data_IF_732745403455
#
_entry.id   IF_732745403455
#
_cell.length_a   1.000
_cell.length_b   1.000
_cell.length_c   1.000
_cell.angle_alpha   90.00
_cell.angle_beta   90.00
_cell.angle_gamma   90.00
#
_symmetry.space_group_name_H-M   'P 1'
#
loop_
_entity.id
_entity.type
_entity.pdbx_description
1 polymer ?
#
# COMPACT_ATOMS: atom_id res chain seq x y z
N UNK A 1 -36.69 -51.65 -63.46
CA UNK A 1 -35.05 -51.30 -63.66
C UNK A 1 -34.93 -50.54 -62.92
N UNK A 2 -34.97 -49.58 -61.56
CA UNK A 2 -34.05 -48.15 -61.77
C UNK A 2 -33.74 -48.34 -60.09
N UNK A 3 -32.62 -48.38 -60.13
CA UNK A 3 -31.36 -48.54 -58.77
C UNK A 3 -32.00 -47.00 -58.17
N UNK A 4 -32.20 -46.62 -56.69
CA UNK A 4 -32.45 -45.44 -56.11
C UNK A 4 -30.85 -45.47 -55.11
N UNK A 5 -30.02 -44.88 -55.51
CA UNK A 5 -28.80 -44.32 -54.36
C UNK A 5 -29.20 -43.71 -53.64
N UNK A 6 -29.55 -44.28 -52.40
CA UNK A 6 -29.44 -43.37 -51.13
C UNK A 6 -28.36 -42.56 -50.64
N UNK A 7 -28.16 -41.57 -50.57
CA UNK A 7 -26.79 -40.62 -50.42
C UNK A 7 -27.44 -40.56 -48.73
N UNK A 8 -26.70 -40.97 -48.00
CA UNK A 8 -26.55 -41.00 -46.39
C UNK A 8 -25.48 -39.94 -45.93
N UNK A 9 -25.92 -38.67 -45.37
CA UNK A 9 -25.09 -37.26 -45.30
C UNK A 9 -24.84 -37.60 -43.60
N UNK A 10 -23.65 -37.85 -43.88
CA UNK A 10 -23.11 -37.67 -42.15
C UNK A 10 -22.69 -36.23 -41.74
N UNK A 11 -23.08 -35.42 -41.07
CA UNK A 11 -22.90 -34.32 -40.45
C UNK A 11 -22.16 -34.47 -39.00
N UNK A 12 -21.09 -34.71 -39.09
CA UNK A 12 -20.19 -34.62 -37.97
C UNK A 12 -20.51 -33.04 -37.50
N UNK A 13 -21.06 -32.91 -36.80
CA UNK A 13 -20.99 -31.74 -35.49
C UNK A 13 -19.37 -31.81 -34.21
N UNK A 14 -18.72 -30.97 -35.27
CA UNK A 14 -17.68 -30.66 -34.27
C UNK A 14 -17.64 -30.14 -33.25
N UNK A 15 -18.06 -30.78 -31.88
CA UNK A 15 -17.80 -30.02 -30.67
C UNK A 15 -16.67 -29.51 -30.67
N UNK A 16 -16.10 -28.24 -30.20
CA UNK A 16 -15.28 -27.39 -30.19
C UNK A 16 -15.35 -27.51 -28.44
N UNK A 17 -14.35 -28.25 -27.54
CA UNK A 17 -14.24 -28.03 -26.34
C UNK A 17 -13.05 -26.92 -26.28
N UNK A 18 -13.58 -25.65 -25.55
CA UNK A 18 -12.81 -24.96 -25.20
C UNK A 18 -12.56 -25.07 -23.88
N UNK A 19 -10.97 -26.23 -23.91
CA UNK A 19 -10.77 -26.07 -22.31
C UNK A 19 -9.78 -24.75 -22.18
N UNK A 20 -10.33 -24.32 -21.39
CA UNK A 20 -9.94 -23.57 -20.57
C UNK A 20 -9.31 -23.97 -19.72
N UNK A 21 -7.63 -23.95 -20.16
CA UNK A 21 -6.76 -23.89 -19.04
C UNK A 21 -6.32 -22.84 -18.20
N UNK A 22 -7.00 -23.45 -17.05
CA UNK A 22 -6.66 -22.69 -15.88
C UNK A 22 -5.07 -23.09 -15.87
N UNK A 23 -4.15 -21.87 -16.07
CA UNK A 23 -2.65 -21.82 -15.87
C UNK A 23 -2.59 -21.49 -14.31
N UNK A 24 -2.66 -22.60 -13.88
CA UNK A 24 -1.83 -22.01 -12.64
C UNK A 24 -0.56 -21.98 -12.31
N UNK A 25 -0.50 -20.61 -11.94
CA UNK A 25 1.06 -20.36 -11.95
C UNK A 25 1.30 -20.39 -10.90
N UNK A 26 2.25 -21.44 -10.60
CA UNK A 26 3.05 -22.08 -9.59
C UNK A 26 3.85 -20.88 -9.46
N UNK A 27 3.95 -20.41 -8.12
CA UNK A 27 3.98 -19.24 -7.41
C UNK A 27 5.72 -19.57 -6.92
N UNK A 28 6.67 -19.26 -8.24
CA UNK A 28 7.87 -19.48 -7.90
C UNK A 28 7.84 -17.88 -7.16
N UNK A 29 9.55 -18.97 -6.18
CA UNK A 29 10.21 -17.97 -5.16
C UNK A 29 11.43 -16.97 -5.97
N UNK A 30 11.03 -15.59 -5.71
CA UNK A 30 12.18 -14.57 -6.22
C UNK A 30 12.51 -14.71 -5.06
N UNK A 31 13.96 -14.68 -5.48
CA UNK A 31 15.40 -14.75 -4.43
C UNK A 31 15.55 -14.08 -4.20
N UNK A 32 16.12 -12.98 -5.83
CA UNK A 32 16.13 -11.69 -5.78
C UNK A 32 15.29 -10.75 -5.54
N UNK A 33 14.27 -10.82 -4.86
CA UNK A 33 13.13 -9.85 -4.78
C UNK A 33 13.30 -10.06 -3.03
N UNK A 34 13.12 -11.06 -2.63
CA UNK A 34 13.31 -11.36 -1.44
C UNK A 34 14.58 -10.85 -0.43
N UNK A 35 15.68 -11.20 -0.82
CA UNK A 35 17.02 -10.06 -1.02
C UNK A 35 16.54 -8.27 -0.79
N UNK A 36 16.32 -8.14 -1.87
CA UNK A 36 16.40 -6.24 -2.12
C UNK A 36 15.57 -6.13 -1.11
N UNK A 37 14.26 -6.92 -0.86
CA UNK A 37 13.29 -6.25 0.22
C UNK A 37 13.46 -6.58 1.47
N UNK A 38 14.67 -7.54 2.09
CA UNK A 38 15.19 -7.97 3.07
C UNK A 38 13.64 -9.00 3.65
N UNK A 39 13.29 -9.19 2.83
CA UNK A 39 12.40 -10.72 3.55
C UNK A 39 12.67 -11.57 4.42
N UNK A 40 12.21 -12.32 5.24
CA UNK A 40 12.17 -13.37 5.69
C UNK A 40 12.14 -14.86 4.91
N UNK A 41 11.81 -15.90 5.73
CA UNK A 41 11.64 -16.85 4.86
C UNK A 41 10.10 -17.30 5.08
N UNK A 42 9.30 -15.97 5.39
CA UNK A 42 7.53 -16.13 5.38
C UNK A 42 7.76 -14.64 4.18
N UNK A 43 8.59 -13.90 3.76
CA UNK A 43 8.35 -13.14 2.86
C UNK A 43 8.03 -11.66 3.79
N UNK A 44 8.29 -12.06 5.03
CA UNK A 44 7.22 -10.63 6.06
C UNK A 44 9.05 -10.02 6.33
N UNK A 45 8.85 -8.71 6.67
CA UNK A 45 9.71 -7.97 7.88
C UNK A 45 9.04 -7.14 9.02
N UNK A 46 10.15 -6.52 9.39
CA UNK A 46 9.61 -5.86 10.89
C UNK A 46 9.50 -4.73 10.32
N UNK A 47 8.73 -4.02 11.12
CA UNK A 47 8.07 -1.82 10.58
C UNK A 47 7.60 -2.01 11.91
N UNK A 48 7.64 -0.42 11.94
CA UNK A 48 6.76 0.07 13.15
C UNK A 48 5.38 0.71 12.65
N UNK A 49 4.32 0.69 13.35
CA UNK A 49 2.83 1.08 12.53
C UNK A 49 2.77 2.45 13.86
N UNK A 50 2.19 3.04 13.27
CA UNK A 50 1.71 4.46 13.98
C UNK A 50 0.24 4.73 13.44
N UNK A 51 -0.85 4.60 15.06
CA UNK A 51 -1.71 5.19 14.76
C UNK A 51 -1.71 6.72 14.70
N UNK A 52 -2.80 7.57 13.93
CA UNK A 52 -2.60 9.11 13.84
C UNK A 52 -3.83 9.14 14.75
N UNK A 53 -3.86 9.80 16.07
CA UNK A 53 -4.69 10.32 16.83
C UNK A 53 -4.65 11.64 16.59
N UNK A 54 -6.48 12.39 17.08
CA UNK A 54 -6.58 13.74 17.14
C UNK A 54 -5.66 13.95 18.18
N UNK A 55 -5.03 15.02 18.15
CA UNK A 55 -4.41 15.78 19.37
C UNK A 55 -5.17 16.48 19.93
N UNK A 56 -4.73 17.46 21.20
CA UNK A 56 -5.44 18.43 21.79
C UNK A 56 -5.45 19.57 21.71
N UNK A 57 -4.29 20.16 20.91
CA UNK A 57 -4.56 21.38 19.96
C UNK A 57 -5.17 21.65 18.97
N UNK A 58 -6.44 21.94 19.42
CA UNK A 58 -7.83 22.25 17.91
C UNK A 58 -7.78 24.03 17.85
N UNK A 59 -7.61 25.08 18.28
CA UNK A 59 -7.90 26.45 18.62
C UNK A 59 -7.04 27.22 17.84
N UNK A 60 -6.15 26.36 16.80
CA UNK A 60 -5.51 27.17 15.45
C UNK A 60 -6.64 27.87 14.60
N UNK A 61 -6.45 28.67 14.00
CA UNK A 61 -7.11 29.99 13.04
C UNK A 61 -7.15 29.08 12.01
N UNK A 62 -7.85 29.06 10.92
CA UNK A 62 -8.12 28.13 9.63
C UNK A 62 -6.82 28.66 8.70
N UNK A 63 -5.81 29.34 8.64
CA UNK A 63 -4.51 30.04 7.92
C UNK A 63 -3.84 28.98 8.58
N UNK A 64 -3.65 29.20 9.82
CA UNK A 64 -2.64 28.39 10.43
C UNK A 64 -2.97 26.68 10.76
N UNK A 65 -4.27 25.94 10.59
CA UNK A 65 -4.25 24.54 10.22
C UNK A 65 -4.22 24.22 9.16
N UNK A 66 -4.25 24.96 7.89
CA UNK A 66 -4.48 24.89 6.76
C UNK A 66 -2.71 25.00 6.30
N UNK A 67 -1.70 25.16 6.93
CA UNK A 67 -0.06 25.33 6.98
C UNK A 67 0.21 24.82 7.51
N UNK A 68 -0.57 24.18 8.44
CA UNK A 68 0.03 22.79 9.15
C UNK A 68 -0.30 21.48 8.79
N UNK A 69 -1.46 21.37 8.00
CA UNK A 69 -1.75 20.33 7.14
C UNK A 69 -1.00 20.56 6.01
N UNK A 70 -0.47 21.49 5.37
CA UNK A 70 0.18 21.62 4.08
C UNK A 70 1.46 20.97 4.60
N UNK A 71 1.97 21.63 5.86
CA UNK A 71 3.42 21.27 6.01
C UNK A 71 3.60 19.32 6.42
N UNK A 72 2.70 18.75 7.19
CA UNK A 72 2.08 17.54 7.46
C UNK A 72 2.33 16.90 6.08
N UNK A 73 1.79 17.34 5.07
CA UNK A 73 1.97 16.44 3.58
C UNK A 73 3.04 16.34 2.94
N UNK A 74 3.86 17.66 3.02
CA UNK A 74 5.28 17.94 2.60
C UNK A 74 5.85 17.02 3.36
N UNK A 75 6.21 16.84 5.13
CA UNK A 75 6.27 15.70 5.71
C UNK A 75 6.53 14.07 5.28
N UNK A 76 5.16 13.96 4.87
CA UNK A 76 4.65 12.36 4.64
C UNK A 76 5.39 12.17 3.03
N UNK A 77 5.46 12.99 2.25
CA UNK A 77 5.87 13.01 1.25
C UNK A 77 7.86 12.81 1.25
N UNK A 78 8.68 13.67 1.98
CA UNK A 78 9.53 13.39 1.84
C UNK A 78 10.60 12.07 2.94
N UNK A 79 9.35 11.67 3.81
CA UNK A 79 9.74 10.53 4.20
C UNK A 79 9.48 9.30 3.52
N UNK A 80 8.75 9.24 2.51
CA UNK A 80 8.14 8.59 1.54
C UNK A 80 9.19 8.20 0.48
N UNK A 81 9.99 9.79 0.10
CA UNK A 81 11.32 9.59 -0.75
C UNK A 81 12.59 8.62 -0.21
N UNK A 82 12.49 9.48 0.78
CA UNK A 82 13.48 8.97 1.62
C UNK A 82 13.42 7.41 2.37
N UNK A 83 12.41 6.51 2.11
CA UNK A 83 11.87 5.19 2.03
C UNK A 83 11.80 4.97 3.60
N UNK A 84 11.97 5.39 4.66
CA UNK A 84 11.48 5.11 6.04
C UNK A 84 10.28 5.17 5.96
N UNK A 85 9.25 6.08 5.34
CA UNK A 85 7.49 5.61 5.41
C UNK A 85 7.07 5.05 4.01
N UNK A 86 6.58 3.64 4.42
CA UNK A 86 6.23 2.76 2.93
C UNK A 86 4.48 2.91 2.74
N UNK A 87 3.62 3.60 3.83
CA UNK A 87 2.86 3.41 4.02
C UNK A 87 2.10 4.78 4.65
N UNK A 88 1.23 5.65 4.25
CA UNK A 88 0.47 6.44 5.15
C UNK A 88 -0.89 6.95 4.28
N UNK A 89 -2.00 6.96 5.04
CA UNK A 89 -3.05 6.86 4.66
C UNK A 89 -4.17 7.65 5.71
N UNK A 90 -5.39 8.03 5.21
CA UNK A 90 -6.27 8.85 6.29
C UNK A 90 -7.23 8.08 6.03
N UNK A 91 -7.88 8.10 7.24
CA UNK A 91 -9.29 7.14 7.56
C UNK A 91 -10.20 8.84 7.02
N UNK A 92 -11.69 7.72 5.93
CA UNK A 92 -12.82 8.62 5.96
C UNK A 92 -13.85 8.89 6.88
N UNK A 93 -13.56 8.69 8.09
CA UNK A 93 -14.71 8.72 9.25
C UNK A 93 -13.90 9.99 10.03
N UNK A 94 -14.68 10.12 11.02
CA UNK A 94 -14.53 11.13 12.18
C UNK A 94 -14.31 10.70 13.30
N UNK A 95 -13.99 9.46 13.54
CA UNK A 95 -13.10 8.40 14.41
C UNK A 95 -11.79 9.66 15.35
N UNK A 96 -11.67 8.88 16.49
CA UNK A 96 -10.37 9.34 17.10
C UNK A 96 -9.04 9.49 16.13
N UNK A 97 -9.14 8.20 15.44
CA UNK A 97 -7.59 7.70 14.75
C UNK A 97 -7.98 8.62 13.69
N UNK A 98 -7.38 9.39 12.98
CA UNK A 98 -6.90 10.16 11.51
C UNK A 98 -6.30 9.54 10.45
N UNK A 99 -5.66 8.68 10.74
CA UNK A 99 -4.85 7.14 9.73
C UNK A 99 -3.63 6.94 10.37
N UNK A 100 -2.90 6.05 9.27
CA UNK A 100 -1.83 5.01 9.50
C UNK A 100 -0.97 5.35 9.09
N UNK A 101 0.56 5.24 9.62
CA UNK A 101 1.62 5.41 8.99
C UNK A 101 2.39 4.10 9.20
N UNK A 102 2.74 3.37 8.25
CA UNK A 102 4.07 2.60 8.23
C UNK A 102 5.11 2.87 8.17
N UNK A 103 6.49 2.88 8.86
CA UNK A 103 7.66 3.04 8.85
C UNK A 103 8.66 1.89 8.48
N UNK A 104 9.65 1.87 7.51
CA UNK A 104 10.46 1.65 7.49
C UNK A 104 11.39 1.14 8.37
N UNK A 105 11.66 1.26 9.61
CA UNK A 105 13.14 1.65 10.84
C UNK A 105 12.96 0.35 11.06
N UNK A 106 14.49 0.04 11.70
CA UNK A 106 14.81 -0.73 12.38
C UNK A 106 14.36 -0.75 13.98
N UNK A 107 13.93 0.34 14.30
CA UNK A 107 13.51 0.68 16.25
C UNK A 107 12.64 1.11 16.50
N UNK A 108 11.63 1.50 17.32
CA UNK A 108 10.74 2.15 17.76
C UNK A 108 11.57 3.41 17.88
N UNK A 109 12.73 3.27 18.28
CA UNK A 109 13.36 4.90 18.66
C UNK A 109 13.52 5.69 17.28
N UNK A 110 13.74 5.46 15.95
CA UNK A 110 13.71 5.71 14.95
C UNK A 110 12.65 6.29 14.27
N UNK A 111 11.58 5.27 14.46
CA UNK A 111 9.75 6.02 14.74
C UNK A 111 9.72 7.27 15.28
N UNK A 112 10.09 7.17 16.29
CA UNK A 112 9.69 7.99 17.41
C UNK A 112 10.31 9.67 16.78
N UNK A 113 11.60 9.48 16.33
CA UNK A 113 12.03 10.55 15.67
C UNK A 113 11.46 10.96 14.65
N UNK A 114 10.97 10.04 14.08
CA UNK A 114 10.43 10.44 12.57
C UNK A 114 8.54 11.34 12.98
N UNK A 115 8.04 10.64 13.80
CA UNK A 115 7.07 11.44 14.53
C UNK A 115 6.99 12.80 15.28
N UNK A 116 8.20 12.83 16.24
CA UNK A 116 8.36 14.22 16.56
C UNK A 116 9.18 15.10 15.30
N UNK A 117 9.32 14.55 14.15
CA UNK A 117 9.82 15.24 13.11
C UNK A 117 8.87 16.29 12.60
N UNK A 118 7.53 15.73 12.39
CA UNK A 118 6.16 16.23 11.89
C UNK A 118 5.45 17.18 12.61
N UNK A 119 5.52 18.39 11.55
CA UNK A 119 4.56 19.97 12.21
C UNK A 119 3.52 19.60 12.75
N UNK A 120 2.79 18.92 12.25
CA UNK A 120 1.15 18.93 13.00
C UNK A 120 1.12 17.97 14.08
N UNK A 121 2.19 17.45 14.66
CA UNK A 121 2.47 16.49 15.59
C UNK A 121 3.41 17.22 16.86
N UNK A 122 4.00 18.36 15.94
CA UNK A 122 4.80 19.44 17.51
C UNK A 122 4.00 20.43 17.81
N UNK A 123 2.45 21.03 16.87
CA UNK A 123 1.58 21.65 17.19
C UNK A 123 0.83 21.06 18.04
N UNK A 124 0.59 19.86 18.41
CA UNK A 124 -0.29 19.15 19.10
C UNK A 124 -1.34 19.23 18.36
N UNK A 125 -1.31 18.96 17.34
CA UNK A 125 -2.53 18.69 16.63
C UNK A 125 -2.75 17.50 16.25
N UNK A 126 -2.09 16.50 16.15
CA UNK A 126 -1.68 15.13 15.87
C UNK A 126 -0.95 14.52 17.02
N UNK A 127 -1.17 13.22 17.32
CA UNK A 127 -0.62 12.36 18.04
C UNK A 127 -0.35 11.23 17.54
N UNK A 128 0.83 10.50 17.80
CA UNK A 128 1.17 9.04 16.86
C UNK A 128 1.12 8.23 17.78
N UNK A 129 0.37 7.09 18.48
CA UNK A 129 0.48 5.92 18.53
C UNK A 129 1.82 5.06 17.95
N UNK A 130 2.47 4.59 18.15
CA UNK A 130 3.93 3.43 17.50
C UNK A 130 3.37 2.03 18.15
N UNK A 131 3.67 1.43 16.98
CA UNK A 131 3.25 -0.39 17.59
C UNK A 131 4.52 -1.05 16.63
N UNK A 132 5.08 -2.15 17.29
CA UNK A 132 6.12 -2.74 16.30
C UNK A 132 4.89 -3.88 15.76
N UNK A 133 5.46 -3.62 14.05
CA UNK A 133 4.56 -4.16 13.64
C UNK A 133 5.10 -5.46 12.73
N UNK A 134 4.62 -6.70 12.58
CA UNK A 134 5.62 -7.70 11.05
C UNK A 134 4.35 -7.29 10.44
N UNK A 135 4.49 -7.22 9.03
CA UNK A 135 4.00 -7.62 8.33
C UNK A 135 5.06 -8.30 6.52
N UNK A 136 4.33 -8.35 5.56
CA UNK A 136 4.38 -8.85 4.00
C UNK A 136 5.66 -7.78 3.99
N UNK A 137 6.65 -8.18 3.29
CA UNK A 137 7.84 -7.49 2.39
C UNK A 137 7.63 -6.75 1.47
N UNK A 138 6.33 -6.82 0.89
CA UNK A 138 5.92 -6.14 -0.72
C UNK A 138 5.38 -4.94 -0.11
N UNK A 139 5.17 -4.95 1.52
CA UNK A 139 4.65 -3.26 1.98
C UNK A 139 5.96 -1.82 0.79
N UNK A 140 6.95 -2.40 0.77
CA UNK A 140 8.09 -1.56 0.64
C UNK A 140 7.98 -1.57 -1.11
N UNK A 141 7.06 -1.96 -1.35
CA UNK A 141 7.15 -1.91 -2.77
C UNK A 141 5.85 -0.84 -3.12
N UNK A 142 5.10 -0.15 -2.16
CA UNK A 142 4.02 0.78 -2.09
C UNK A 142 4.27 1.75 -3.10
N UNK A 143 5.20 2.39 -2.58
CA UNK A 143 5.61 3.75 -3.09
C UNK A 143 5.88 3.81 -4.64
N UNK A 144 6.85 2.98 -4.87
CA UNK A 144 7.10 2.56 -6.24
C UNK A 144 6.13 2.25 -7.25
N UNK A 145 5.10 1.65 -6.91
CA UNK A 145 4.20 1.94 -7.66
C UNK A 145 2.68 2.57 -7.41
N UNK A 146 2.60 3.33 -6.74
CA UNK A 146 1.83 4.34 -6.49
C UNK A 146 2.54 5.72 -7.02
N UNK A 147 4.12 5.74 -7.10
CA UNK A 147 4.59 7.09 -7.80
C UNK A 147 3.67 6.91 -10.13
N UNK A 148 3.84 5.64 -10.12
CA UNK A 148 3.06 4.90 -11.49
C UNK A 148 1.69 5.52 -11.69
N UNK A 149 0.97 5.92 -10.50
CA UNK A 149 -0.77 6.01 -10.19
C UNK A 149 -0.91 7.34 -9.81
N UNK A 150 -0.08 8.12 -9.87
CA UNK A 150 0.06 9.63 -9.19
C UNK A 150 -0.04 10.70 -10.24
N UNK A 151 -1.03 11.27 -10.32
CA UNK A 151 -0.91 12.51 -11.47
C UNK A 151 -1.01 14.05 -10.99
N UNK A 152 -0.97 13.94 -9.62
CA UNK A 152 -0.96 15.38 -8.51
C UNK A 152 -0.49 14.89 -7.23
N UNK A 153 0.53 16.14 -7.14
CA UNK A 153 1.10 15.58 -5.60
C UNK A 153 -0.58 16.04 -4.96
N UNK A 154 -0.36 15.18 -3.01
CA UNK A 154 -1.02 15.56 -2.10
C UNK A 154 -0.56 16.63 -1.53
N UNK A 155 0.72 17.32 -1.70
CA UNK A 155 1.14 18.34 -0.83
C UNK A 155 0.36 20.02 -2.04
N UNK A 156 0.29 19.79 -3.42
CA UNK A 156 -0.04 21.02 -3.95
C UNK A 156 -1.14 21.79 -3.41
#
# INVERSE_FOLDING_TARGET
>A
MKALHFLLSLCITGVCLCACQETSHKKEYNQELALKLKADQYGMSQYVMAFLKRGPNRNQDSITAAQLQKAHLKNIMKMAEEGTLVLAGPFMDDGDIRGIYIFNVESMEAARRLTESDPAVKAGRLIMELHPWYGSAAVKEINTIHEQLTKKSIAE
#
